data_IF_491077535798
#
_entry.id   IF_491077535798
#
_cell.length_a   1.000
_cell.length_b   1.000
_cell.length_c   1.000
_cell.angle_alpha   90.00
_cell.angle_beta   90.00
_cell.angle_gamma   90.00
#
_symmetry.space_group_name_H-M   'P 1'
#
loop_
_entity.id
_entity.type
_entity.pdbx_description
1 polymer ?
#
# COMPACT_ATOMS: atom_id res chain seq x y z
N UNK A 1 11.80 -5.11 -19.95
CA UNK A 1 10.33 -4.53 -19.27
C UNK A 1 9.32 -3.88 -20.56
N UNK A 2 8.00 -4.85 -20.41
CA UNK A 2 7.13 -3.86 -21.56
C UNK A 2 6.56 -2.44 -21.66
N UNK A 3 6.63 -1.94 -22.34
CA UNK A 3 6.24 -0.18 -22.49
C UNK A 3 4.97 -0.12 -21.53
N UNK A 4 4.16 -0.66 -21.91
CA UNK A 4 3.04 -0.48 -20.57
C UNK A 4 2.98 -1.31 -19.03
N UNK A 5 4.15 -1.93 -18.64
CA UNK A 5 4.49 -2.15 -17.41
C UNK A 5 5.09 -1.21 -16.52
N UNK A 6 5.95 -0.40 -17.30
CA UNK A 6 6.86 0.76 -17.48
C UNK A 6 5.98 2.19 -16.91
N UNK A 7 4.89 1.92 -17.62
CA UNK A 7 4.07 3.33 -17.49
C UNK A 7 3.16 3.09 -15.93
N UNK A 8 2.88 1.85 -15.95
CA UNK A 8 2.19 1.50 -14.31
C UNK A 8 3.14 1.68 -13.06
N UNK A 9 4.52 1.52 -13.73
CA UNK A 9 5.31 1.29 -12.29
C UNK A 9 5.54 3.27 -12.34
N UNK A 10 5.93 4.05 -13.43
CA UNK A 10 5.89 5.46 -13.44
C UNK A 10 4.66 6.13 -12.47
N UNK A 11 3.10 5.57 -12.82
CA UNK A 11 1.83 6.13 -11.80
C UNK A 11 2.39 5.64 -10.76
N UNK A 12 2.57 4.33 -10.08
CA UNK A 12 3.10 4.10 -8.97
C UNK A 12 4.47 4.94 -8.52
N UNK A 13 5.05 5.15 -8.95
CA UNK A 13 6.19 5.99 -8.35
C UNK A 13 6.02 7.11 -8.03
N UNK A 14 4.72 8.44 -9.03
CA UNK A 14 4.46 9.46 -8.85
C UNK A 14 3.73 9.55 -7.40
N UNK A 15 3.08 8.67 -7.51
CA UNK A 15 1.83 8.66 -5.84
C UNK A 15 2.85 8.36 -4.67
N UNK A 16 3.44 7.20 -4.52
CA UNK A 16 4.62 6.82 -3.61
C UNK A 16 5.29 7.99 -3.12
N UNK A 17 5.69 8.96 -4.17
CA UNK A 17 6.41 9.61 -3.43
C UNK A 17 5.96 11.02 -2.47
N UNK A 18 4.36 11.40 -2.96
CA UNK A 18 3.38 12.12 -1.86
C UNK A 18 3.40 11.37 -0.65
N UNK A 19 2.94 9.58 -1.41
CA UNK A 19 2.24 8.71 -0.05
C UNK A 19 3.31 8.30 1.22
N UNK A 20 4.80 8.51 0.69
CA UNK A 20 5.67 8.43 1.54
C UNK A 20 6.23 10.04 2.36
N UNK A 21 5.91 10.85 1.76
CA UNK A 21 5.94 12.11 2.33
C UNK A 21 4.45 12.63 3.51
N UNK A 22 3.74 11.17 3.89
CA UNK A 22 2.22 12.07 4.62
C UNK A 22 1.63 12.46 4.10
N UNK A 23 1.70 12.71 2.41
CA UNK A 23 0.92 13.36 2.08
C UNK A 23 -0.52 12.17 0.72
N UNK A 24 -0.76 11.65 2.17
CA UNK A 24 -1.72 10.26 1.36
C UNK A 24 -2.87 11.20 0.29
N UNK A 25 -3.23 12.63 0.55
CA UNK A 25 -4.47 13.00 -0.23
C UNK A 25 -4.00 12.97 -1.51
N UNK A 26 -2.58 13.78 -1.64
CA UNK A 26 -1.78 13.88 -2.99
C UNK A 26 -1.56 12.27 -3.88
N UNK A 27 -1.26 12.24 -3.19
CA UNK A 27 -1.39 10.44 -3.33
C UNK A 27 -2.27 9.84 -3.93
N UNK A 28 -3.64 9.86 -3.50
CA UNK A 28 -4.43 9.32 -3.75
C UNK A 28 -5.27 9.95 -5.26
N UNK A 29 -5.33 11.14 -4.90
CA UNK A 29 -5.12 11.92 -6.49
C UNK A 29 -4.44 11.50 -7.70
N UNK A 30 -2.73 11.35 -7.35
CA UNK A 30 -1.89 10.49 -8.51
C UNK A 30 -1.90 9.61 -9.16
N UNK A 31 -2.69 8.74 -8.12
CA UNK A 31 -3.16 6.92 -8.72
C UNK A 31 -4.44 7.13 -9.38
N UNK A 32 -5.48 7.96 -8.49
CA UNK A 32 -6.89 7.87 -9.67
C UNK A 32 -6.81 8.25 -10.81
N UNK A 33 -6.02 9.15 -11.33
CA UNK A 33 -5.82 9.52 -12.05
C UNK A 33 -5.41 8.54 -13.57
N UNK A 34 -4.29 7.64 -12.97
CA UNK A 34 -3.64 6.37 -13.57
C UNK A 34 -4.99 5.15 -13.36
N UNK A 35 -5.58 5.26 -12.41
CA UNK A 35 -6.48 4.14 -12.24
C UNK A 35 -7.34 4.35 -13.12
N UNK A 36 -7.95 5.56 -12.97
CA UNK A 36 -9.09 5.84 -14.99
C UNK A 36 -8.91 5.85 -16.19
N UNK A 37 -7.57 5.99 -16.35
CA UNK A 37 -7.25 5.69 -17.49
C UNK A 37 -6.04 3.85 -17.66
N UNK A 38 -6.71 3.34 -16.72
CA UNK A 38 -6.26 1.86 -16.74
C UNK A 38 -7.35 0.56 -17.17
N UNK A 39 -7.38 -0.11 -18.57
CA UNK A 39 -8.09 -0.50 -18.55
C UNK A 39 -7.86 -1.88 -18.52
N UNK A 40 -6.30 -2.30 -17.89
CA UNK A 40 -6.76 -3.83 -17.56
C UNK A 40 -6.95 -4.00 -15.83
N UNK A 41 -7.89 -5.38 -15.99
CA UNK A 41 -9.20 -5.57 -14.06
C UNK A 41 -7.79 -5.78 -13.38
N UNK A 42 -6.47 -6.50 -13.49
CA UNK A 42 -6.04 -6.83 -12.69
C UNK A 42 -5.28 -5.34 -11.78
N UNK A 43 -4.58 -5.05 -13.04
CA UNK A 43 -4.06 -3.38 -12.44
C UNK A 43 -4.80 -2.33 -11.97
N UNK A 44 -5.77 -2.23 -12.61
CA UNK A 44 -7.01 -1.57 -11.99
C UNK A 44 -7.38 -1.93 -10.84
N UNK A 45 -7.57 -3.00 -10.14
CA UNK A 45 -7.85 -3.61 -8.83
C UNK A 45 -6.19 -3.31 -8.29
N UNK A 46 -5.22 -3.32 -8.58
CA UNK A 46 -3.91 -3.02 -7.67
C UNK A 46 -3.80 -1.38 -7.56
N UNK A 47 -4.17 -0.55 -8.25
CA UNK A 47 -4.19 0.99 -8.16
C UNK A 47 -5.78 1.29 -7.52
N UNK A 48 -6.66 0.96 -7.74
CA UNK A 48 -7.78 0.79 -6.56
C UNK A 48 -7.30 0.86 -5.24
N UNK A 49 -6.88 -0.61 -4.80
CA UNK A 49 -5.75 -0.92 -3.89
C UNK A 49 -5.05 0.45 -2.89
N UNK A 50 -3.93 0.49 -4.08
CA UNK A 50 -2.98 1.75 -3.21
C UNK A 50 -3.80 3.18 -3.41
N UNK A 51 -4.89 3.28 -3.82
CA UNK A 51 -5.90 4.63 -3.97
C UNK A 51 -6.50 4.35 -2.60
N UNK A 52 -7.47 3.09 -1.84
CA UNK A 52 -7.91 3.39 -0.94
C UNK A 52 -7.00 3.03 0.74
N UNK A 53 -5.88 2.47 0.49
CA UNK A 53 -4.97 2.54 1.12
C UNK A 53 -4.49 4.21 1.41
N UNK A 54 -4.04 4.58 0.71
CA UNK A 54 -4.63 6.67 0.99
C UNK A 54 -5.37 7.17 1.94
N UNK A 55 -6.18 6.72 1.03
CA UNK A 55 -7.57 7.43 1.06
C UNK A 55 -7.92 7.12 2.99
N UNK A 56 -7.76 6.03 3.39
CA UNK A 56 -7.65 5.29 4.63
C UNK A 56 -7.07 5.86 5.52
N UNK A 57 -5.52 6.23 4.99
CA UNK A 57 -4.73 7.32 5.85
C UNK A 57 -5.18 8.58 5.93
N UNK A 58 -5.60 8.96 5.15
CA UNK A 58 -5.80 10.62 5.03
C UNK A 58 -7.33 10.42 6.08
N UNK A 59 -8.06 9.83 5.91
CA UNK A 59 -9.51 9.68 6.88
C UNK A 59 -9.60 9.50 8.14
N UNK A 60 -8.02 8.73 8.55
CA UNK A 60 -7.59 8.37 10.02
C UNK A 60 -6.92 10.22 11.04
N UNK A 61 -5.97 10.43 9.76
CA UNK A 61 -4.98 11.27 10.23
C UNK A 61 -5.90 12.82 10.14
N UNK A 62 -6.87 13.07 9.15
CA UNK A 62 -7.48 14.49 8.94
C UNK A 62 -8.43 14.57 9.11
N UNK A 63 -9.05 13.30 9.07
CA UNK A 63 -11.08 12.98 9.31
C UNK A 63 -11.02 12.76 10.84
N UNK A 64 -10.06 12.40 11.23
CA UNK A 64 -10.42 11.51 12.82
C UNK A 64 -10.91 10.44 12.72
N UNK A 65 -11.44 9.83 11.45
CA UNK A 65 -12.22 9.04 11.01
C UNK A 65 -11.95 7.32 11.36
N UNK A 66 -11.52 6.76 12.08
CA UNK A 66 -11.19 5.36 12.53
C UNK A 66 -11.66 3.94 11.73
N UNK A 67 -12.91 4.28 12.17
CA UNK A 67 -14.06 3.16 11.40
C UNK A 67 -13.78 3.59 10.01
N UNK A 68 -13.72 4.89 9.70
CA UNK A 68 -13.77 5.11 7.95
C UNK A 68 -12.57 4.72 7.02
N UNK A 69 -11.32 4.78 7.85
CA UNK A 69 -9.96 3.88 7.46
C UNK A 69 -10.03 2.49 7.74
N UNK A 70 -10.85 1.86 8.60
CA UNK A 70 -10.63 0.39 8.69
C UNK A 70 -11.20 -0.17 7.52
N UNK A 71 -12.83 0.75 7.07
CA UNK A 71 -13.35 -0.14 6.24
C UNK A 71 -12.48 -0.14 4.59
N UNK A 72 -11.83 1.09 4.64
CA UNK A 72 -11.39 1.61 3.31
C UNK A 72 -9.80 0.17 2.99
N UNK A 73 -9.10 0.05 4.79
CA UNK A 73 -8.06 -0.94 4.50
C UNK A 73 -8.64 -2.52 4.18
N UNK A 74 -9.91 -2.88 4.58
CA UNK A 74 -10.51 -3.92 4.51
C UNK A 74 -10.84 -3.79 2.95
N UNK A 75 -11.21 -3.24 2.61
CA UNK A 75 -11.41 -3.07 0.69
C UNK A 75 -10.77 -2.78 -0.07
N UNK A 76 -9.15 -2.19 0.75
CA UNK A 76 -7.93 -2.50 0.39
C UNK A 76 -7.41 -3.35 0.17
N UNK A 77 -7.30 -4.59 0.87
CA UNK A 77 -7.33 -5.70 0.99
C UNK A 77 -7.65 -6.67 0.26
N UNK A 78 -8.74 -6.68 0.39
CA UNK A 78 -9.63 -7.03 -0.72
C UNK A 78 -9.21 -6.73 -2.24
N UNK A 79 -9.24 -5.50 -2.85
CA UNK A 79 -8.41 -5.28 -3.86
C UNK A 79 -7.13 -5.86 -4.21
N UNK A 80 -6.59 -6.06 -3.51
CA UNK A 80 -5.11 -6.69 -3.54
C UNK A 80 -4.78 -8.03 -3.37
N UNK A 81 -5.89 -8.69 -3.07
CA UNK A 81 -6.22 -10.30 -3.21
C UNK A 81 -6.19 -10.65 -4.84
N UNK A 82 -4.89 -11.43 -4.96
CA UNK A 82 -4.39 -12.17 -5.73
C UNK A 82 -3.84 -11.22 -7.42
N UNK A 83 -2.97 -10.02 -6.90
CA UNK A 83 -2.41 -8.72 -7.51
C UNK A 83 -1.42 -9.97 -7.45
N UNK A 84 -0.71 -9.78 -8.51
CA UNK A 84 0.75 -10.34 -8.64
C UNK A 84 1.94 -9.64 -8.02
N UNK A 85 3.18 -10.22 -7.68
CA UNK A 85 4.16 -10.22 -6.98
C UNK A 85 4.92 -9.55 -7.78
N UNK A 86 5.43 -7.87 -7.44
CA UNK A 86 6.03 -7.47 -8.33
C UNK A 86 5.65 -6.09 -9.46
N UNK A 87 3.92 -6.28 -9.21
CA UNK A 87 3.02 -5.46 -9.60
C UNK A 87 3.54 -4.01 -9.48
N UNK A 88 3.75 -2.64 -10.45
CA UNK A 88 4.24 -1.61 -10.52
C UNK A 88 5.20 -1.61 -9.58
N UNK A 89 6.42 -2.22 -9.89
CA UNK A 89 7.41 -2.05 -8.85
C UNK A 89 7.20 -2.61 -7.37
N UNK A 90 5.82 -3.17 -6.85
CA UNK A 90 5.82 -3.03 -5.27
C UNK A 90 5.98 -4.89 -4.96
N UNK A 91 6.39 -4.76 -3.95
CA UNK A 91 6.00 -5.90 -2.88
C UNK A 91 4.72 -5.89 -2.60
N UNK A 92 3.94 -6.56 -3.27
CA UNK A 92 1.95 -6.72 -3.05
C UNK A 92 2.07 -7.87 -1.74
N UNK A 93 2.80 -8.83 -1.48
CA UNK A 93 2.63 -9.54 -0.69
C UNK A 93 2.51 -9.06 0.94
N UNK A 94 4.11 -7.71 1.08
CA UNK A 94 3.90 -7.22 1.59
C UNK A 94 3.07 -6.22 2.40
N UNK A 95 3.05 -5.68 1.16
CA UNK A 95 1.90 -4.44 1.51
C UNK A 95 0.66 -5.09 1.74
N UNK A 96 0.32 -6.22 1.73
CA UNK A 96 -1.17 -6.91 1.72
C UNK A 96 -0.93 -7.03 3.42
N UNK A 97 0.41 -7.74 3.90
CA UNK A 97 0.37 -7.88 4.95
C UNK A 97 0.28 -7.06 5.82
N UNK A 98 0.99 -5.91 5.37
CA UNK A 98 0.87 -4.45 6.44
C UNK A 98 -0.78 -3.60 6.75
N UNK A 99 -1.45 -3.65 5.33
CA UNK A 99 -2.89 -3.48 5.40
C UNK A 99 -3.78 -3.83 6.27
N UNK A 100 -3.21 -5.61 6.06
CA UNK A 100 -4.34 -5.69 7.52
C UNK A 100 -3.58 -5.82 9.01
N UNK A 101 -2.66 -5.48 9.45
CA UNK A 101 -2.19 -4.69 10.65
C UNK A 101 -2.48 -3.78 10.96
N UNK A 102 -3.01 -2.94 9.94
CA UNK A 102 -2.76 -1.23 10.17
C UNK A 102 -4.06 -1.55 10.24
N UNK A 103 -4.96 -1.53 9.49
CA UNK A 103 -6.84 -2.32 9.87
C UNK A 103 -6.71 -2.26 11.11
N UNK A 104 -6.07 -3.51 11.92
CA UNK A 104 -6.64 -4.15 13.38
C UNK A 104 -5.77 -3.19 14.65
N UNK A 105 -4.81 -2.33 14.25
CA UNK A 105 -4.39 -1.61 14.83
C UNK A 105 -4.86 -0.42 14.87
N UNK A 106 -5.68 0.15 13.98
CA UNK A 106 -6.65 1.55 14.01
C UNK A 106 -7.66 0.60 14.83
N UNK A 107 -8.26 0.03 14.32
CA UNK A 107 -9.44 -0.83 15.15
C UNK A 107 -9.43 -0.55 16.66
N UNK A 108 -8.12 -1.37 17.18
CA UNK A 108 -7.60 -1.26 18.62
C UNK A 108 -7.63 -0.08 19.10
N UNK A 109 -7.06 1.13 18.94
CA UNK A 109 -7.05 2.33 19.10
C UNK A 109 -7.84 2.87 18.69
N UNK A 110 -9.24 2.65 18.03
CA UNK A 110 -10.49 3.42 18.28
C UNK A 110 -11.33 2.60 19.54
N UNK A 111 -11.34 1.68 20.06
CA UNK A 111 -12.04 1.29 20.97
C UNK A 111 -10.74 2.34 22.14
N UNK A 112 -10.03 2.33 22.09
CA UNK A 112 -9.58 3.20 23.27
C UNK A 112 -9.70 4.95 22.82
N UNK A 113 -10.49 4.85 22.09
CA UNK A 113 -10.58 6.55 21.81
C UNK A 113 -9.63 7.39 20.90
N UNK A 114 -8.97 6.70 20.62
CA UNK A 114 -7.32 7.32 19.76
C UNK A 114 -7.48 6.87 18.55
N UNK A 115 -6.74 7.52 17.53
CA UNK A 115 -6.24 7.85 16.36
C UNK A 115 -4.82 7.97 15.66
N UNK A 116 -3.77 8.11 16.76
CA UNK A 116 -2.67 8.27 16.71
C UNK A 116 -2.24 6.89 16.29
N UNK A 117 -1.48 6.26 15.01
CA UNK A 117 -1.56 5.26 14.81
C UNK A 117 0.29 5.15 14.61
N UNK A 118 1.03 4.31 15.15
CA UNK A 118 2.31 4.47 15.35
C UNK A 118 2.60 4.12 13.64
N UNK A 119 4.05 5.26 13.56
CA UNK A 119 4.33 5.22 11.99
C UNK A 119 4.65 3.73 11.66
N UNK A 120 5.56 3.37 11.98
CA UNK A 120 6.01 1.66 11.85
C UNK A 120 4.39 0.69 11.54
N UNK A 121 3.56 0.81 11.75
CA UNK A 121 2.32 0.23 11.13
C UNK A 121 1.78 1.27 10.08
N UNK A 122 2.33 2.24 9.72
CA UNK A 122 1.91 2.72 8.53
C UNK A 122 2.21 1.53 7.44
N UNK A 123 1.54 1.29 5.83
CA UNK A 123 1.43 0.69 4.92
C UNK A 123 2.50 0.83 4.45
N UNK A 124 3.80 0.14 4.29
CA UNK A 124 5.47 0.86 3.48
C UNK A 124 5.28 1.12 1.98
N UNK A 125 4.59 -0.14 1.44
CA UNK A 125 4.56 0.20 0.14
C UNK A 125 6.26 0.04 -0.52
N UNK A 126 6.85 -1.53 0.25
CA UNK A 126 8.15 -1.42 -0.18
C UNK A 126 8.11 -1.89 -1.81
N UNK A 127 9.36 -1.60 -2.27
CA UNK A 127 10.19 -1.75 -3.63
C UNK A 127 10.13 -3.46 -3.67
N UNK A 128 9.50 -3.80 -4.66
CA UNK A 128 10.14 -5.59 -4.64
C UNK A 128 11.44 -5.34 -5.41
N UNK A 129 12.15 -6.23 -4.84
CA UNK A 129 13.75 -6.59 -4.15
C UNK A 129 14.53 -6.25 -3.67
N UNK A 130 13.79 -5.51 -3.00
CA UNK A 130 14.92 -4.79 -1.82
C UNK A 130 14.69 -5.52 -0.54
N UNK A 131 14.63 -6.99 -0.35
CA UNK A 131 14.54 -8.04 0.60
C UNK A 131 15.43 -9.62 -0.06
N UNK A 132 15.42 -9.76 -1.40
CA UNK A 132 16.55 -10.51 -1.62
C UNK A 132 17.49 -10.75 -0.79
N UNK A 133 18.41 -9.84 -0.31
CA UNK A 133 19.67 -9.60 -0.22
C UNK A 133 19.76 -9.46 1.73
N UNK A 134 18.43 -9.93 2.32
CA UNK A 134 19.01 -10.19 3.84
C UNK A 134 18.91 -11.60 4.19
N UNK A 135 18.18 -12.64 3.01
CA UNK A 135 18.00 -13.95 3.52
C UNK A 135 19.19 -15.05 3.35
N UNK A 136 20.72 -14.32 2.34
CA UNK A 136 21.58 -15.06 1.86
C UNK A 136 22.54 -15.61 2.73
N UNK A 137 22.58 -14.50 3.70
CA UNK A 137 23.98 -14.52 4.78
C UNK A 137 24.02 -15.52 5.81
N UNK A 138 23.21 -16.42 5.60
CA UNK A 138 23.00 -17.52 6.84
C UNK A 138 23.25 -18.48 6.62
N UNK A 139 23.82 -19.11 5.15
CA UNK A 139 24.63 -20.53 4.94
C UNK A 139 25.78 -20.86 5.25
N UNK A 140 26.55 -20.84 6.47
CA UNK A 140 28.08 -21.21 6.46
C UNK A 140 27.57 -22.88 6.10
N UNK A 141 28.48 -23.37 5.41
CA UNK A 141 28.48 -24.68 5.36
C UNK A 141 29.52 -25.33 6.60
N UNK A 142 28.87 -26.16 7.86
CA UNK A 142 29.36 -27.14 8.27
C UNK A 142 30.60 -27.56 8.01
N UNK A 143 31.74 -27.87 8.51
CA UNK A 143 33.02 -28.57 8.18
C UNK A 143 32.89 -30.25 7.84
#
# INVERSE_FOLDING_TARGET
>A
MNPSDAELEAIVQRGLFAYRAGLFYEAHELWEDGWRAEPDPVRKAFLQGLILVAAALHKLTRMRSPSGAVRLLDKAHARLAGVPEGMGGLAVGLLSGDVARAARAIEQLAREGRTDLDASLVPRMEIAGERAASSLAGARPRP
#
